data_IF_115026717809
#
_entry.id   IF_115026717809
#
_cell.length_a   1.000
_cell.length_b   1.000
_cell.length_c   1.000
_cell.angle_alpha   90.00
_cell.angle_beta   90.00
_cell.angle_gamma   90.00
#
_symmetry.space_group_name_H-M   'P 1'
#
loop_
_entity.id
_entity.type
_entity.pdbx_description
1 polymer ?
#
# COMPACT_ATOMS: atom_id res chain seq x y z
N UNK A 1 -3.82 13.77 0.07
CA UNK A 1 -4.08 12.46 0.65
C UNK A 1 -5.64 12.04 -0.04
N UNK A 2 -5.84 11.32 -0.73
CA UNK A 2 -7.40 10.11 -1.01
C UNK A 2 -7.16 9.09 -0.06
N UNK A 3 -8.26 8.75 0.54
CA UNK A 3 -8.38 7.26 1.13
C UNK A 3 -9.29 6.72 0.08
N UNK A 4 -9.11 5.19 0.55
CA UNK A 4 -9.94 4.66 -0.07
C UNK A 4 -10.76 3.20 0.31
N UNK A 5 -12.27 3.30 0.72
CA UNK A 5 -12.62 1.76 1.46
C UNK A 5 -12.69 0.63 0.65
N UNK A 6 -12.18 -0.29 1.42
CA UNK A 6 -12.35 -1.61 0.82
C UNK A 6 -13.33 -2.35 1.74
N UNK A 7 -13.82 -3.30 1.08
CA UNK A 7 -14.74 -3.96 2.10
C UNK A 7 -14.28 -5.75 1.55
N UNK A 8 -14.41 -6.70 3.00
CA UNK A 8 -13.77 -8.03 2.85
C UNK A 8 -15.47 -9.07 1.95
N UNK A 9 -15.16 -10.12 1.53
CA UNK A 9 -16.38 -10.86 1.57
C UNK A 9 -17.42 -10.83 2.89
N UNK A 10 -17.07 -10.78 4.14
CA UNK A 10 -17.31 -11.36 5.87
C UNK A 10 -18.22 -9.30 5.49
N UNK A 11 -17.88 -8.58 5.31
CA UNK A 11 -18.54 -7.62 4.99
C UNK A 11 -17.41 -5.83 6.00
N UNK A 12 -16.53 -6.59 6.18
CA UNK A 12 -15.04 -5.89 7.46
C UNK A 12 -14.75 -4.30 6.54
N UNK A 13 -14.98 -3.01 6.89
CA UNK A 13 -14.93 -2.23 5.93
C UNK A 13 -13.33 -2.13 6.65
N UNK A 14 -12.15 -1.45 5.38
CA UNK A 14 -11.35 -1.28 5.80
C UNK A 14 -10.72 0.06 4.95
N UNK A 15 -10.22 1.27 5.56
CA UNK A 15 -10.30 2.32 5.15
C UNK A 15 -8.13 2.35 4.67
N UNK A 16 -7.84 2.65 3.39
CA UNK A 16 -6.72 2.48 3.34
C UNK A 16 -6.49 4.12 2.30
N UNK A 17 -5.20 5.05 2.86
CA UNK A 17 -4.60 5.83 2.33
C UNK A 17 -4.19 5.41 1.14
N UNK A 18 -4.39 6.28 0.39
CA UNK A 18 -3.23 6.33 -1.46
C UNK A 18 -2.96 7.68 -1.34
N UNK A 19 -1.16 7.28 -1.98
CA UNK A 19 -0.06 8.68 -2.73
C UNK A 19 0.46 8.22 -1.71
N UNK A 20 1.39 9.14 -1.50
CA UNK A 20 2.59 9.50 -0.44
C UNK A 20 2.22 8.43 0.51
N UNK A 21 3.17 7.98 1.19
CA UNK A 21 3.34 6.64 2.17
C UNK A 21 4.44 8.05 3.44
N UNK A 22 3.48 8.92 4.20
CA UNK A 22 4.43 9.45 5.21
C UNK A 22 4.98 8.42 6.40
N UNK A 23 4.14 7.20 7.25
CA UNK A 23 4.65 6.51 7.83
C UNK A 23 5.99 5.72 7.25
N UNK A 24 5.82 5.26 5.67
CA UNK A 24 7.10 4.70 5.42
C UNK A 24 8.13 5.72 5.01
N UNK A 25 7.94 6.65 5.39
CA UNK A 25 9.25 7.54 5.03
C UNK A 25 10.26 7.84 6.50
N UNK A 26 9.14 7.96 7.36
CA UNK A 26 9.44 7.75 8.87
C UNK A 26 10.11 6.42 9.20
N UNK A 27 9.42 5.49 8.85
CA UNK A 27 9.67 3.97 9.65
C UNK A 27 10.33 3.29 9.11
N UNK A 28 10.34 3.76 7.62
CA UNK A 28 10.93 2.72 6.75
C UNK A 28 10.44 1.02 6.35
N UNK A 29 11.44 0.03 6.04
CA UNK A 29 10.70 -1.10 6.13
C UNK A 29 9.88 -1.49 7.41
N UNK A 30 9.85 -0.93 9.01
CA UNK A 30 8.84 -1.44 9.76
C UNK A 30 7.78 -1.56 9.61
N UNK A 31 7.41 -0.73 8.76
CA UNK A 31 5.81 -0.28 8.46
C UNK A 31 5.11 -1.47 7.77
N UNK A 32 6.24 -2.08 6.81
CA UNK A 32 6.14 -2.89 5.69
C UNK A 32 5.99 -4.45 6.91
N UNK A 33 6.49 -4.49 7.76
CA UNK A 33 6.56 -5.47 8.86
C UNK A 33 5.26 -5.48 9.48
N UNK A 34 4.70 -4.33 10.00
CA UNK A 34 3.50 -4.21 10.82
C UNK A 34 2.07 -4.34 9.81
N UNK A 35 2.13 -4.12 9.23
CA UNK A 35 1.08 -4.45 7.68
C UNK A 35 1.43 -5.96 6.86
N UNK A 36 2.60 -6.32 7.86
CA UNK A 36 2.19 -8.21 7.30
C UNK A 36 2.82 -8.48 5.91
N UNK A 37 3.32 -7.17 5.34
CA UNK A 37 4.41 -7.18 3.91
C UNK A 37 5.31 -7.83 3.81
N UNK A 38 5.69 -9.08 4.08
CA UNK A 38 6.59 -9.69 4.12
C UNK A 38 7.72 -9.56 3.05
N UNK A 39 7.12 -9.85 2.34
CA UNK A 39 7.59 -9.62 0.27
C UNK A 39 8.68 -8.34 0.14
N UNK A 40 7.72 -7.22 1.00
CA UNK A 40 8.47 -6.00 1.20
C UNK A 40 9.56 -5.46 2.29
N UNK A 41 9.20 -6.20 3.57
CA UNK A 41 10.08 -6.62 4.41
C UNK A 41 11.34 -6.90 3.97
N UNK A 42 11.36 -7.69 3.33
CA UNK A 42 12.84 -8.59 2.39
C UNK A 42 13.58 -7.40 1.41
N UNK A 43 12.81 -7.07 0.84
CA UNK A 43 13.34 -6.04 -0.05
C UNK A 43 13.89 -4.78 0.90
N UNK A 44 13.29 -4.36 1.89
CA UNK A 44 13.80 -3.08 2.93
C UNK A 44 15.04 -4.19 3.23
N UNK A 45 15.47 -4.94 3.88
CA UNK A 45 16.53 -5.23 4.07
C UNK A 45 17.48 -5.44 3.18
N UNK A 46 17.50 -6.02 1.78
CA UNK A 46 18.64 -6.58 1.28
C UNK A 46 18.76 -4.74 -0.19
N UNK A 47 17.65 -4.68 -0.34
CA UNK A 47 17.62 -3.58 -1.52
C UNK A 47 18.13 -2.14 -1.26
N UNK A 48 17.36 -2.04 0.43
CA UNK A 48 17.72 -0.53 0.92
C UNK A 48 18.88 -0.42 1.34
N UNK A 49 20.02 -1.15 2.09
CA UNK A 49 21.09 -0.89 2.06
C UNK A 49 22.13 -0.98 0.92
N UNK A 50 22.02 -1.25 -0.04
CA UNK A 50 22.71 -1.63 -1.26
C UNK A 50 22.75 -0.09 -2.30
N UNK A 51 21.35 0.18 -1.92
CA UNK A 51 21.29 1.91 -2.24
C UNK A 51 21.12 2.99 -1.56
N UNK A 52 22.11 2.72 -0.28
CA UNK A 52 22.28 4.12 0.56
C UNK A 52 20.86 4.75 0.75
N UNK A 53 20.13 3.80 0.83
CA UNK A 53 18.68 4.51 1.61
C UNK A 53 17.79 5.38 0.19
N UNK A 54 18.46 5.56 -0.92
CA UNK A 54 17.70 6.25 -1.70
C UNK A 54 16.30 5.32 -2.65
N UNK A 55 16.43 3.77 -2.68
CA UNK A 55 15.70 2.97 -2.80
C UNK A 55 14.12 3.40 -1.48
N UNK A 56 14.56 3.47 -0.79
CA UNK A 56 13.59 3.49 0.42
C UNK A 56 12.81 4.91 0.33
N UNK A 57 12.95 5.95 -0.20
CA UNK A 57 12.69 6.92 -0.45
C UNK A 57 11.34 6.99 -1.53
N UNK A 58 12.08 6.50 -2.56
CA UNK A 58 11.30 6.35 -3.82
C UNK A 58 10.08 5.28 -3.58
N UNK A 59 10.38 4.11 -2.24
CA UNK A 59 9.28 3.17 -2.00
C UNK A 59 8.49 3.95 -1.75
N UNK A 60 8.20 5.29 -0.77
CA UNK A 60 7.09 5.79 0.19
C UNK A 60 6.04 6.28 -0.81
N UNK A 61 6.31 6.56 -2.01
CA UNK A 61 5.35 6.75 -3.18
C UNK A 61 4.50 6.21 -3.38
N UNK A 62 5.12 4.95 -3.51
CA UNK A 62 4.67 3.31 -4.28
C UNK A 62 3.82 2.77 -2.70
N UNK A 63 4.35 2.81 -1.69
CA UNK A 63 4.29 1.76 -0.29
C UNK A 63 2.41 1.60 0.02
N UNK A 64 2.06 2.82 -0.24
CA UNK A 64 0.54 2.84 0.47
C UNK A 64 0.14 2.20 -1.06
N UNK A 65 0.28 2.05 -2.23
CA UNK A 65 -0.57 1.98 -3.22
C UNK A 65 -0.20 0.12 -3.27
N UNK A 66 0.98 -0.53 -2.89
CA UNK A 66 1.03 -1.63 -2.76
C UNK A 66 0.09 -2.15 -1.56
N UNK A 67 0.19 -1.32 -0.23
CA UNK A 67 -1.05 -2.03 0.30
C UNK A 67 -2.25 -2.14 0.34
N UNK A 68 -2.88 -1.20 -0.83
CA UNK A 68 -3.86 -1.48 -1.34
C UNK A 68 -4.24 -2.57 -2.17
N UNK A 69 -3.15 -3.04 -3.20
CA UNK A 69 -3.13 -4.41 -4.07
C UNK A 69 -3.18 -5.25 -2.82
N UNK A 70 -1.94 -5.46 -2.02
CA UNK A 70 -2.20 -6.77 -1.10
C UNK A 70 -3.57 -6.66 -0.33
N UNK A 71 -4.39 -6.03 -0.43
CA UNK A 71 -5.80 -6.02 0.13
C UNK A 71 -6.66 -6.69 -0.73
N UNK A 72 -6.70 -6.11 -2.32
CA UNK A 72 -7.46 -6.68 -3.50
C UNK A 72 -6.61 -8.03 -3.43
N UNK A 73 -5.88 -8.33 -3.77
CA UNK A 73 -5.20 -9.89 -4.00
C UNK A 73 -5.80 -10.85 -2.45
N UNK A 74 -5.93 -10.10 -1.28
CA UNK A 74 -6.48 -11.23 -0.41
C UNK A 74 -8.25 -11.37 -0.45
N UNK A 75 -8.90 -10.76 -1.59
CA UNK A 75 -10.24 -10.88 -2.12
C UNK A 75 -10.90 -9.69 -1.54
N UNK A 76 -10.22 -8.08 -1.04
CA UNK A 76 -10.66 -6.99 -0.67
C UNK A 76 -11.35 -6.87 -1.94
N UNK A 77 -13.07 -6.46 -1.82
CA UNK A 77 -13.02 -5.37 -3.14
C UNK A 77 -13.23 -3.87 -2.87
N UNK A 78 -13.18 -3.35 -3.78
CA UNK A 78 -13.92 -1.32 -3.13
C UNK A 78 -15.38 -1.08 -2.87
N UNK A 79 -15.51 -0.95 -1.82
CA UNK A 79 -16.88 -0.87 -1.08
C UNK A 79 -18.17 0.15 -1.87
N UNK A 80 -17.17 0.95 -2.94
CA UNK A 80 -18.40 1.84 -3.32
C UNK A 80 -18.36 1.89 -5.26
N UNK A 81 -18.83 2.48 -5.57
CA UNK A 81 -18.26 2.96 -7.27
C UNK A 81 -17.60 3.74 -7.43
N UNK A 82 -17.56 4.98 -6.34
CA UNK A 82 -16.32 5.76 -6.37
C UNK A 82 -15.41 5.20 -5.70
N UNK A 83 -14.82 4.60 -4.69
CA UNK A 83 -13.81 3.80 -4.53
C UNK A 83 -13.13 3.03 -5.85
N UNK A 84 -14.30 2.68 -6.81
CA UNK A 84 -13.57 1.87 -7.41
C UNK A 84 -13.08 2.95 -8.65
N UNK A 85 -13.60 3.53 -9.03
CA UNK A 85 -13.63 4.50 -9.81
C UNK A 85 -12.19 5.36 -9.57
N UNK A 86 -12.02 6.01 -8.11
CA UNK A 86 -10.82 6.16 -7.43
C UNK A 86 -9.72 5.25 -7.70
N UNK A 87 -9.77 3.57 -7.62
CA UNK A 87 -8.43 2.99 -7.69
C UNK A 87 -8.66 2.47 -9.11
N UNK A 88 -9.51 3.07 -10.32
CA UNK A 88 -9.29 3.21 -11.73
C UNK A 88 -8.20 4.72 -12.04
N UNK A 89 -8.79 5.73 -11.59
CA UNK A 89 -7.94 6.78 -11.82
C UNK A 89 -6.32 6.87 -11.60
N UNK A 90 -6.12 5.81 -10.52
CA UNK A 90 -4.76 5.47 -9.83
C UNK A 90 -4.11 5.16 -10.80
N UNK A 91 -4.82 4.02 -11.80
CA UNK A 91 -4.33 3.10 -12.06
C UNK A 91 -3.67 2.30 -11.54
N UNK A 92 -4.92 1.76 -10.44
CA UNK A 92 -4.19 0.38 -9.08
C UNK A 92 -4.93 -0.84 -9.39
N UNK A 93 -6.08 -0.86 -10.71
CA UNK A 93 -7.27 -1.82 -10.69
C UNK A 93 -7.38 -1.11 -12.37
N UNK A 94 -7.70 -2.06 -13.42
CA UNK A 94 -8.36 -1.53 -14.75
C UNK A 94 -9.57 -1.49 -15.02
#
# INVERSE_FOLDING_TARGET
>A
MANVHLKNNVGVPKTLKVGFSWTTFFFGGWVAMFRGQWGEVAKWFFLNPITLGIWGIVQCWTANKKTVIYHLEKGYEPATETDRTLLKQKSIIA
#
